data_IF_864438454637
#
_entry.id   IF_864438454637
#
_cell.length_a   1.000
_cell.length_b   1.000
_cell.length_c   1.000
_cell.angle_alpha   90.00
_cell.angle_beta   90.00
_cell.angle_gamma   90.00
#
_symmetry.space_group_name_H-M   'P 1'
#
loop_
_entity.id
_entity.type
_entity.pdbx_description
1 polymer ?
#
# COMPACT_ATOMS: atom_id res chain seq x y z
N UNK A 1 13.37 -11.05 7.86
CA UNK A 1 11.77 -11.44 8.19
C UNK A 1 11.41 -11.79 6.93
N UNK A 2 11.25 -13.10 6.31
CA UNK A 2 10.60 -14.26 5.16
C UNK A 2 9.30 -13.88 5.07
N UNK A 3 9.13 -13.18 3.83
CA UNK A 3 7.49 -12.58 3.32
C UNK A 3 7.24 -14.17 2.53
N UNK A 4 6.26 -14.86 3.24
CA UNK A 4 5.47 -15.99 2.73
C UNK A 4 4.78 -15.81 1.43
N UNK A 5 3.82 -14.82 1.96
CA UNK A 5 2.80 -14.44 1.07
C UNK A 5 2.46 -13.01 0.99
N UNK A 6 2.21 -12.30 -0.25
CA UNK A 6 1.49 -11.04 0.02
C UNK A 6 0.56 -10.89 -0.83
N UNK A 7 -0.72 -10.22 -1.04
CA UNK A 7 -1.79 -9.91 -2.06
C UNK A 7 -2.35 -8.45 -1.53
N UNK A 8 -2.75 -8.39 -2.72
CA UNK A 8 -3.86 -6.68 -2.43
C UNK A 8 -4.79 -7.56 -1.79
N UNK A 9 -5.44 -6.92 -0.92
CA UNK A 9 -7.08 -7.62 -0.43
C UNK A 9 -7.98 -6.50 -0.85
N UNK A 10 -7.98 -5.10 -0.39
CA UNK A 10 -8.78 -4.01 -0.69
C UNK A 10 -8.52 -2.74 -1.11
N UNK A 11 -9.21 -1.74 -1.69
CA UNK A 11 -9.32 -0.19 -1.42
C UNK A 11 -10.06 -0.03 -0.48
N UNK A 12 -9.95 0.51 0.55
CA UNK A 12 -10.79 1.57 1.11
C UNK A 12 -10.62 3.24 0.44
N UNK A 13 -12.03 2.99 0.36
CA UNK A 13 -12.30 5.00 -0.26
C UNK A 13 -12.77 5.21 0.83
N UNK A 14 -12.25 6.76 1.57
CA UNK A 14 -12.82 6.92 2.78
C UNK A 14 -14.22 8.02 2.69
N UNK A 15 -15.20 7.16 3.08
CA UNK A 15 -16.55 7.84 3.26
C UNK A 15 -16.79 7.81 4.82
N UNK A 16 -15.59 8.17 5.52
CA UNK A 16 -15.69 8.77 6.80
C UNK A 16 -16.12 7.12 7.79
N UNK A 17 -16.56 6.33 7.07
CA UNK A 17 -16.95 5.31 8.65
C UNK A 17 -15.92 3.86 8.39
N UNK A 18 -14.83 3.92 7.82
CA UNK A 18 -14.02 2.91 8.03
C UNK A 18 -14.52 1.84 7.24
N UNK A 19 -15.46 1.83 6.81
CA UNK A 19 -16.19 0.70 5.67
C UNK A 19 -15.53 0.50 4.57
N UNK A 20 -15.05 -0.69 4.48
CA UNK A 20 -13.81 -1.44 4.10
C UNK A 20 -12.17 -1.83 4.56
N UNK A 21 -12.02 -1.24 5.76
CA UNK A 21 -11.28 -1.45 6.23
C UNK A 21 -11.23 -3.04 6.87
N UNK A 22 -10.65 -4.26 6.61
CA UNK A 22 -10.39 -5.45 7.79
C UNK A 22 -10.35 -5.37 9.09
N UNK A 23 -11.24 -5.85 9.67
CA UNK A 23 -11.23 -5.91 10.79
C UNK A 23 -10.59 -7.25 11.10
N UNK A 24 -10.05 -7.99 11.02
CA UNK A 24 -9.25 -9.32 11.20
C UNK A 24 -9.08 -9.70 12.63
N UNK A 25 -8.62 -9.09 13.15
CA UNK A 25 -7.72 -8.96 14.73
C UNK A 25 -6.22 -8.98 14.09
N UNK A 26 -5.79 -8.93 13.56
CA UNK A 26 -4.21 -9.05 12.92
C UNK A 26 -3.87 -7.62 12.95
N UNK A 27 -2.52 -7.82 13.74
CA UNK A 27 -1.38 -6.00 13.64
C UNK A 27 -1.84 -5.81 12.41
N UNK A 28 -1.65 -4.16 12.04
CA UNK A 28 -1.53 -3.52 11.05
C UNK A 28 -0.83 -2.73 11.15
N UNK A 29 -0.06 -2.29 9.89
CA UNK A 29 1.13 -1.16 10.33
C UNK A 29 1.31 -0.11 9.08
N UNK A 30 0.78 1.04 9.22
CA UNK A 30 0.06 1.90 8.73
C UNK A 30 1.74 3.25 7.50
N UNK A 31 1.41 2.97 6.30
CA UNK A 31 3.13 3.43 5.78
C UNK A 31 2.46 5.13 5.76
N UNK A 32 2.78 6.00 6.13
CA UNK A 32 2.80 7.28 5.55
C UNK A 32 3.76 8.47 5.29
N UNK A 33 3.79 9.31 4.36
CA UNK A 33 4.33 10.08 3.35
C UNK A 33 4.11 10.37 2.65
N UNK A 34 4.92 11.51 2.10
CA UNK A 34 4.91 12.72 0.76
C UNK A 34 4.29 11.77 -0.54
N UNK A 35 3.61 12.51 -1.52
CA UNK A 35 3.15 11.95 -2.54
C UNK A 35 4.71 11.79 -3.37
N UNK A 36 4.46 10.50 -4.10
CA UNK A 36 5.93 10.11 -4.91
C UNK A 36 7.16 10.25 -3.96
N UNK A 37 7.00 10.42 -2.51
CA UNK A 37 7.94 9.59 -1.45
C UNK A 37 8.98 8.20 -1.68
N UNK A 38 8.06 6.83 -2.57
CA UNK A 38 8.25 5.51 -2.98
C UNK A 38 7.91 4.79 -1.81
N UNK A 39 6.94 5.06 -1.04
CA UNK A 39 5.90 4.30 -0.22
C UNK A 39 5.53 2.92 -1.00
N UNK A 40 5.16 2.95 -2.16
CA UNK A 40 4.70 1.64 -3.01
C UNK A 40 5.87 0.58 -3.45
N UNK A 41 6.90 1.39 -3.68
CA UNK A 41 8.52 0.99 -3.64
C UNK A 41 8.75 0.12 -2.72
N UNK A 42 8.47 0.59 -1.43
CA UNK A 42 9.02 0.09 -0.27
C UNK A 42 8.26 -1.17 0.12
N UNK A 43 6.56 -1.04 -0.25
CA UNK A 43 5.95 -2.02 0.11
C UNK A 43 6.39 -3.37 -1.04
N UNK A 44 6.62 -2.90 -1.97
CA UNK A 44 6.95 -4.06 -2.99
C UNK A 44 8.27 -4.31 -2.72
N UNK A 45 9.11 -3.89 -1.97
CA UNK A 45 10.93 -4.26 -1.48
C UNK A 45 10.73 -4.75 -0.41
N UNK A 46 9.82 -4.75 0.22
CA UNK A 46 9.60 -5.40 1.65
C UNK A 46 8.99 -6.91 1.00
N UNK A 47 7.94 -7.11 0.53
CA UNK A 47 7.30 -8.03 0.11
C UNK A 47 8.16 -8.80 -0.95
N UNK A 48 8.60 -8.34 -2.00
CA UNK A 48 9.61 -9.00 -2.68
C UNK A 48 8.33 -9.38 -4.16
N UNK A 49 7.39 -8.33 -4.43
CA UNK A 49 6.15 -8.98 -4.71
C UNK A 49 5.76 -7.58 -5.30
N UNK A 50 4.81 -7.17 -6.68
CA UNK A 50 4.38 -5.97 -6.76
C UNK A 50 2.88 -6.07 -6.64
N UNK A 51 3.09 -5.85 -5.61
CA UNK A 51 1.46 -5.93 -4.41
C UNK A 51 0.97 -4.84 -4.71
N UNK A 52 1.94 -3.73 -4.22
CA UNK A 52 1.44 -2.03 -4.37
C UNK A 52 1.81 -1.71 -5.55
N UNK A 53 0.28 -0.80 -6.08
CA UNK A 53 0.59 0.01 -7.44
C UNK A 53 1.64 1.16 -7.60
N UNK A 54 2.83 0.82 -7.98
CA UNK A 54 3.46 2.19 -8.65
C UNK A 54 2.66 2.94 -9.65
N UNK A 55 3.07 3.93 -9.34
CA UNK A 55 2.85 4.77 -11.02
C UNK A 55 3.80 4.41 -11.77
N UNK A 56 3.57 4.07 -13.12
CA UNK A 56 4.93 4.13 -13.93
C UNK A 56 4.88 5.70 -14.59
N UNK A 57 3.99 6.54 -15.02
CA UNK A 57 3.86 7.57 -15.26
C UNK A 57 5.06 8.97 -14.89
N UNK A 58 6.54 8.65 -15.44
CA UNK A 58 7.14 10.12 -15.19
C UNK A 58 6.58 11.08 -15.91
N UNK A 59 6.55 12.77 -15.13
CA UNK A 59 6.39 13.74 -15.60
C UNK A 59 4.38 14.17 -15.28
N UNK A 60 4.26 14.86 -14.04
CA UNK A 60 3.35 16.10 -14.34
C UNK A 60 3.85 16.97 -13.47
N UNK A 61 5.08 17.25 -13.42
CA UNK A 61 5.94 18.55 -13.23
C UNK A 61 6.04 19.45 -14.55
N UNK A 62 5.02 20.36 -14.84
CA UNK A 62 5.72 21.63 -15.02
C UNK A 62 6.79 21.93 -14.75
#
# INVERSE_FOLDING_TARGET
MKVISAEFVTSAAAGGSGAGVPHDGLPQIALAGRSNVGKSTLINALTRRQVARTSAAPGKTR
#
